data_IF_577372173794
#
_entry.id   IF_577372173794
#
_cell.length_a   1.000
_cell.length_b   1.000
_cell.length_c   1.000
_cell.angle_alpha   90.00
_cell.angle_beta   90.00
_cell.angle_gamma   90.00
#
_symmetry.space_group_name_H-M   'P 1'
#
loop_
_entity.id
_entity.type
_entity.pdbx_description
1 polymer ?
#
# COMPACT_ATOMS: atom_id res chain seq x y z
N UNK A 1 1.60 -14.17 6.75
CA UNK A 1 1.26 -13.01 5.52
C UNK A 1 2.87 -12.22 5.65
N UNK A 2 2.87 -12.12 4.17
CA UNK A 2 4.27 -11.84 3.61
C UNK A 2 3.66 -10.37 4.16
N UNK A 3 5.13 -8.93 4.83
CA UNK A 3 5.16 -8.19 5.04
C UNK A 3 4.70 -7.25 3.67
N UNK A 4 4.66 -7.22 2.37
CA UNK A 4 4.38 -6.86 1.24
C UNK A 4 2.98 -6.92 1.30
N UNK A 5 2.14 -7.94 1.56
CA UNK A 5 0.77 -8.31 1.06
C UNK A 5 0.03 -7.43 2.08
N UNK A 6 0.17 -6.93 3.11
CA UNK A 6 -0.21 -5.90 4.13
C UNK A 6 -0.45 -4.79 3.19
N UNK A 7 0.07 -3.79 2.78
CA UNK A 7 -0.18 -2.62 2.15
C UNK A 7 -0.76 -3.04 0.65
N UNK A 8 -0.90 -4.64 -0.08
CA UNK A 8 -1.78 -4.96 -1.10
C UNK A 8 -3.35 -5.13 -0.52
N UNK A 9 -3.43 -5.53 0.58
CA UNK A 9 -4.63 -5.38 0.99
C UNK A 9 -4.68 -4.01 1.32
N UNK A 10 -4.00 -2.85 2.03
CA UNK A 10 -4.45 -1.89 2.58
C UNK A 10 -4.82 -0.80 1.20
N UNK A 11 -4.56 -1.14 0.66
CA UNK A 11 -4.81 -0.53 -1.04
C UNK A 11 -5.91 -1.18 -1.71
N UNK A 12 -6.16 -2.53 -1.62
CA UNK A 12 -7.37 -2.46 -2.42
C UNK A 12 -8.53 -2.37 -1.80
N UNK A 13 -8.66 -2.39 -0.23
CA UNK A 13 -9.62 -2.36 0.51
C UNK A 13 -10.11 -0.86 0.47
N UNK A 14 -8.72 0.25 0.20
CA UNK A 14 -9.15 1.69 0.09
C UNK A 14 -10.15 1.88 -1.13
N UNK A 15 -9.41 1.79 -2.13
CA UNK A 15 -10.13 1.41 -3.42
C UNK A 15 -11.56 0.88 -3.83
N UNK A 16 -11.78 -0.48 -2.82
CA UNK A 16 -12.70 -0.64 -2.78
C UNK A 16 -13.85 0.07 -2.15
N UNK A 17 -13.80 0.79 -0.89
CA UNK A 17 -14.41 1.93 -0.30
C UNK A 17 -14.76 3.25 -0.93
N UNK A 18 -13.51 3.54 -1.80
CA UNK A 18 -13.58 5.09 -2.62
C UNK A 18 -14.18 4.43 -4.02
N UNK A 19 -14.37 3.49 -4.65
CA UNK A 19 -14.80 3.10 -5.72
C UNK A 19 -13.92 3.46 -7.26
N UNK A 20 -12.97 3.30 -6.65
CA UNK A 20 -11.87 3.60 -7.72
C UNK A 20 -11.11 2.64 -8.23
N UNK A 21 -10.60 2.36 -9.59
CA UNK A 21 -9.40 1.31 -9.48
C UNK A 21 -7.78 1.15 -9.41
N UNK A 22 -7.21 0.28 -9.57
CA UNK A 22 -5.52 0.95 -9.25
C UNK A 22 -5.61 1.40 -10.68
N UNK A 23 -5.44 1.49 -11.54
CA UNK A 23 -5.68 2.39 -12.96
C UNK A 23 -5.79 4.00 -12.21
N UNK A 24 -7.07 4.47 -11.79
CA UNK A 24 -7.26 5.45 -11.24
C UNK A 24 -6.13 6.03 -10.38
N UNK A 25 -5.77 4.87 -9.06
CA UNK A 25 -5.31 5.31 -8.19
C UNK A 25 -3.89 5.57 -8.59
N UNK A 26 -3.01 5.21 -9.86
CA UNK A 26 -1.80 5.16 -10.26
C UNK A 26 -2.33 7.12 -11.11
N UNK A 27 -2.98 7.40 -11.48
CA UNK A 27 -3.01 8.43 -11.83
C UNK A 27 -3.46 9.79 -10.73
N UNK A 28 -4.03 9.45 -9.85
CA UNK A 28 -4.37 10.12 -8.97
C UNK A 28 -3.10 10.78 -7.76
N UNK A 29 -2.31 9.62 -7.72
CA UNK A 29 -0.89 9.49 -6.57
C UNK A 29 -0.36 9.78 -7.48
N UNK A 30 0.00 10.15 -9.05
CA UNK A 30 1.57 10.59 -9.68
C UNK A 30 2.37 9.58 -9.35
N UNK A 31 1.66 8.33 -8.80
CA UNK A 31 2.73 6.77 -8.86
C UNK A 31 2.42 6.17 -10.47
N UNK A 32 4.06 5.90 -11.27
CA UNK A 32 3.62 5.07 -12.42
C UNK A 32 2.85 4.18 -11.87
N UNK A 33 2.31 3.83 -13.42
CA UNK A 33 1.39 2.61 -13.49
C UNK A 33 2.03 1.63 -12.68
N UNK A 34 3.60 1.10 -13.83
CA UNK A 34 3.87 -0.37 -13.64
C UNK A 34 4.82 -0.63 -12.00
N UNK A 35 4.92 1.05 -11.22
CA UNK A 35 5.36 1.14 -9.81
C UNK A 35 3.61 0.78 -9.12
N UNK A 36 2.82 1.12 -9.39
CA UNK A 36 1.70 0.96 -8.71
C UNK A 36 0.96 -1.05 -8.80
N UNK A 37 1.43 -1.23 -10.17
CA UNK A 37 0.98 -2.90 -10.85
C UNK A 37 1.89 -3.62 -9.74
N UNK A 38 2.90 -3.70 -9.62
CA UNK A 38 4.16 -4.39 -9.41
C UNK A 38 4.01 -4.38 -7.54
N UNK A 39 3.50 -3.19 -6.83
CA UNK A 39 2.66 -3.39 -5.38
C UNK A 39 1.82 -4.66 -5.21
N UNK A 40 0.46 -4.03 -6.12
CA UNK A 40 -0.64 -4.87 -5.67
C UNK A 40 -0.41 -6.32 -6.14
N UNK A 41 0.52 -6.70 -7.18
CA UNK A 41 0.55 -8.09 -7.66
C UNK A 41 1.80 -8.40 -6.64
N UNK A 42 1.96 -8.14 -5.43
CA UNK A 42 2.59 -8.59 -4.65
C UNK A 42 4.55 -9.02 -5.48
N UNK A 43 4.96 -8.49 -5.75
CA UNK A 43 5.85 -8.16 -6.65
C UNK A 43 7.19 -7.41 -5.45
N UNK A 44 6.63 -6.19 -5.44
CA UNK A 44 7.59 -5.22 -4.32
C UNK A 44 7.67 -5.83 -2.80
N UNK A 45 8.38 -6.54 -2.99
CA UNK A 45 8.34 -6.73 -1.16
C UNK A 45 8.52 -5.87 0.11
N UNK A 46 9.44 -4.55 -0.42
CA UNK A 46 8.99 -3.42 0.61
C UNK A 46 9.26 -2.12 -0.43
N UNK A 47 7.87 -1.74 -0.37
CA UNK A 47 7.50 -0.42 -1.01
C UNK A 47 7.93 0.62 -0.11
N UNK A 48 8.69 1.42 -1.57
CA UNK A 48 9.05 2.81 -0.53
C UNK A 48 8.37 4.00 0.22
N UNK A 49 8.10 3.94 1.24
CA UNK A 49 7.32 5.12 2.23
C UNK A 49 7.31 6.33 1.22
N UNK A 50 8.24 7.03 0.45
CA UNK A 50 7.54 7.98 -0.95
C UNK A 50 6.39 7.77 -1.66
N UNK A 51 6.38 6.17 -2.20
CA UNK A 51 5.01 6.05 -2.70
C UNK A 51 3.91 5.76 -2.42
N UNK A 52 4.22 5.08 -1.03
CA UNK A 52 2.80 5.15 0.09
C UNK A 52 2.66 6.40 0.67
N UNK A 53 3.20 7.15 0.69
CA UNK A 53 2.96 8.57 0.72
C UNK A 53 1.74 9.20 -0.35
N UNK A 54 2.43 9.71 -1.28
CA UNK A 54 1.35 9.84 -2.45
C UNK A 54 0.46 8.94 -2.47
N UNK A 55 0.35 7.51 -2.22
CA UNK A 55 -0.59 7.04 -2.78
C UNK A 55 -2.28 7.33 -1.20
N UNK A 56 -1.32 7.27 -0.07
CA UNK A 56 -1.93 8.09 0.95
C UNK A 56 -2.77 9.62 0.78
N UNK A 57 -1.66 10.34 0.40
CA UNK A 57 -1.89 11.92 -0.74
C UNK A 57 -3.59 11.74 -1.35
N UNK A 58 -3.61 10.46 -2.31
CA UNK A 58 -4.36 10.56 -3.50
C UNK A 58 -6.05 9.49 -2.43
N UNK A 59 -5.85 9.39 -1.56
CA UNK A 59 -6.98 8.68 -0.74
C UNK A 59 -7.56 9.82 0.23
N UNK A 60 -6.76 11.11 0.42
CA UNK A 60 -7.07 12.23 0.98
C UNK A 60 -6.67 12.05 2.44
N UNK A 61 -5.38 11.00 2.54
CA UNK A 61 -5.18 10.47 4.39
C UNK A 61 -3.59 11.22 4.29
N UNK A 62 -3.38 11.35 5.48
CA UNK A 62 -1.81 11.35 5.89
C UNK A 62 -1.39 9.95 6.17
N UNK A 63 -0.02 10.47 5.81
CA UNK A 63 0.63 9.14 5.61
C UNK A 63 0.74 8.34 7.29
N UNK A 64 -0.01 8.84 8.11
CA UNK A 64 0.35 8.27 9.11
C UNK A 64 -1.32 7.55 9.52
N UNK A 65 -2.12 7.83 8.98
CA UNK A 65 -3.50 7.60 8.87
C UNK A 65 -3.57 5.99 8.10
N UNK A 66 -2.96 6.49 7.09
CA UNK A 66 -2.53 5.06 5.78
C UNK A 66 -2.05 3.93 6.57
N UNK A 67 -0.91 4.40 7.13
CA UNK A 67 -0.21 3.27 8.03
C UNK A 67 -1.35 2.44 9.18
N UNK A 68 -2.35 3.29 9.27
CA UNK A 68 -2.26 2.90 11.09
C UNK A 68 -3.87 1.94 10.41
N UNK A 69 -3.60 0.73 10.15
CA UNK A 69 -4.20 -0.37 9.86
C UNK A 69 -4.03 -1.29 11.09
N UNK A 70 -4.86 -2.04 11.45
CA UNK A 70 -4.92 -3.56 12.59
C UNK A 70 -3.44 -4.40 12.01
N UNK A 71 -3.75 -4.87 11.08
CA UNK A 71 -2.92 -5.80 10.27
C UNK A 71 -1.36 -5.32 10.38
N UNK A 72 -1.25 -4.12 10.16
CA UNK A 72 0.00 -3.67 9.98
C UNK A 72 0.65 -3.39 11.56
N UNK A 73 -0.32 -2.29 12.41
CA UNK A 73 0.35 -2.48 13.68
C UNK A 73 0.17 -3.80 14.61
N UNK A 74 -0.31 -5.17 14.54
CA UNK A 74 -0.48 -6.02 14.85
C UNK A 74 0.78 -7.37 13.97
N UNK A 75 1.43 -6.65 12.96
CA UNK A 75 2.28 -7.49 12.53
C UNK A 75 3.57 -7.60 13.43
N UNK A 76 3.97 -9.10 13.15
CA UNK A 76 5.06 -9.76 14.00
C UNK A 76 6.65 -10.04 12.80
N UNK A 77 7.64 -9.59 13.83
CA UNK A 77 8.89 -9.61 12.71
C UNK A 77 9.26 -11.24 12.95
N UNK A 78 8.79 -12.08 14.05
CA UNK A 78 9.57 -12.75 14.77
C UNK A 78 9.81 -14.04 13.94
N UNK A 79 9.29 -14.17 13.21
CA UNK A 79 9.32 -15.53 11.96
C UNK A 79 9.80 -15.05 10.93
N UNK A 80 10.34 -13.36 10.32
CA UNK A 80 10.77 -12.89 9.66
C UNK A 80 12.49 -13.14 9.56
N UNK A 81 13.08 -14.00 8.80
CA UNK A 81 14.36 -14.32 8.66
C UNK A 81 15.21 -13.35 7.97
N UNK A 82 14.51 -12.09 7.53
CA UNK A 82 15.04 -11.27 6.51
C UNK A 82 15.38 -9.62 7.37
N UNK A 83 16.55 -9.89 7.15
CA UNK A 83 17.05 -8.80 7.55
C UNK A 83 17.47 -7.56 7.10
#
# INVERSE_FOLDING_TARGET
>A
MEYSELYVKRIRSLCQKRGITINKLATMSDVKQSTLDNIVRGLTKNPRVKTLHKIALAFNMTLSEFLDFDELNAYSFEDDNDD
#
